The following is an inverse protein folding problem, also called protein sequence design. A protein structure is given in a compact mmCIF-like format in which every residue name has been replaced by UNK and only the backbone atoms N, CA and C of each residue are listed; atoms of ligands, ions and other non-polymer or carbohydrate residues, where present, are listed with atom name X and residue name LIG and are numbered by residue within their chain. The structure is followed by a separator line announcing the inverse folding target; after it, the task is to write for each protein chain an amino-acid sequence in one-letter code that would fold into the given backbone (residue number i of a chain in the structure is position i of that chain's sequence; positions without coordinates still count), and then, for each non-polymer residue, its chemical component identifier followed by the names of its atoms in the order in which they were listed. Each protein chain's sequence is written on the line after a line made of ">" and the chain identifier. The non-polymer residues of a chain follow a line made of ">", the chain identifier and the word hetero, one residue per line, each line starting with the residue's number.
data_IF_331194905112
#
_entry.id   IF_331194905112
#
_cell.length_a   1.000
_cell.length_b   1.000
_cell.length_c   1.000
_cell.angle_alpha   90.00
_cell.angle_beta   90.00
_cell.angle_gamma   90.00
#
_symmetry.space_group_name_H-M   'P 1'
#
loop_
_entity.id
_entity.type
_entity.pdbx_description
1 polymer ?
#
# COMPACT_ATOMS: atom_id res chain seq x y z
N UNK A 1 -32.63 20.86 48.23
CA UNK A 1 -31.47 19.99 48.82
C UNK A 1 -30.69 19.88 46.75
N UNK A 2 -29.52 20.65 47.07
CA UNK A 2 -28.77 20.33 45.66
C UNK A 2 -28.04 19.26 44.93
N UNK A 3 -28.56 19.13 44.22
CA UNK A 3 -28.52 17.56 43.25
C UNK A 3 -26.42 17.84 42.87
N UNK A 4 -26.24 16.91 43.55
CA UNK A 4 -25.13 16.11 43.25
C UNK A 4 -24.33 15.93 41.99
N UNK A 5 -24.86 16.15 40.83
CA UNK A 5 -24.79 16.61 39.03
C UNK A 5 -24.59 17.66 39.26
N UNK A 6 -25.32 18.37 39.20
CA UNK A 6 -25.58 19.83 39.71
C UNK A 6 -24.78 20.71 39.93
N UNK A 7 -24.29 20.11 41.55
CA UNK A 7 -23.05 21.14 41.83
C UNK A 7 -21.72 20.54 41.19
N UNK A 8 -21.41 18.78 40.60
CA UNK A 8 -20.33 18.72 40.07
C UNK A 8 -20.50 19.46 38.11
N UNK A 9 -21.43 19.77 37.72
CA UNK A 9 -21.71 20.38 36.56
C UNK A 9 -21.31 21.76 36.49
N UNK A 10 -21.44 22.31 38.25
CA UNK A 10 -21.05 23.96 38.28
C UNK A 10 -19.48 24.03 38.62
N UNK A 11 -19.24 22.96 39.54
CA UNK A 11 -17.93 22.80 39.60
C UNK A 11 -17.01 22.45 38.37
N UNK A 12 -17.07 21.65 37.22
CA UNK A 12 -16.84 21.72 36.03
C UNK A 12 -16.81 22.94 34.87
N UNK A 13 -17.93 23.41 35.01
CA UNK A 13 -17.96 24.77 34.23
C UNK A 13 -17.32 25.97 34.84
N UNK A 14 -16.31 25.80 36.13
CA UNK A 14 -15.97 27.34 36.96
C UNK A 14 -14.89 26.97 37.09
N UNK A 15 -14.02 25.67 37.21
CA UNK A 15 -12.67 25.29 37.67
C UNK A 15 -12.09 24.59 35.94
N UNK A 16 -12.96 24.34 34.71
CA UNK A 16 -12.63 23.54 33.94
C UNK A 16 -12.35 24.96 33.02
N UNK A 17 -10.92 25.45 32.75
CA UNK A 17 -10.25 26.44 32.14
C UNK A 17 -10.80 25.29 30.47
N UNK A 18 -11.42 26.14 29.28
CA UNK A 18 -11.62 25.90 28.42
C UNK A 18 -10.69 26.46 27.22
N UNK A 19 -9.23 25.77 27.44
CA UNK A 19 -8.25 26.58 26.82
C UNK A 19 -8.58 26.59 25.29
N UNK A 20 -8.77 27.82 24.68
CA UNK A 20 -9.01 27.98 23.45
C UNK A 20 -7.62 27.50 22.83
N UNK A 21 -6.49 27.54 23.82
CA UNK A 21 -5.44 27.14 22.91
C UNK A 21 -5.19 25.25 22.39
N UNK A 22 -5.82 24.67 23.55
CA UNK A 22 -5.85 23.33 23.08
C UNK A 22 -6.55 22.84 22.04
N UNK A 23 -8.01 23.64 21.84
CA UNK A 23 -8.83 23.22 20.55
C UNK A 23 -7.94 23.69 18.75
N UNK A 24 -7.29 24.98 18.93
CA UNK A 24 -6.55 25.53 17.90
C UNK A 24 -5.25 24.35 17.83
N UNK A 25 -4.75 24.05 19.13
CA UNK A 25 -3.36 23.00 18.73
C UNK A 25 -3.67 21.56 18.49
N UNK A 26 -5.19 21.27 18.99
CA UNK A 26 -5.37 20.11 18.00
C UNK A 26 -5.88 19.93 16.48
N UNK A 27 -6.53 21.34 16.43
CA UNK A 27 -6.81 21.53 14.90
C UNK A 27 -5.46 21.59 14.34
N UNK A 28 -4.42 22.42 14.86
CA UNK A 28 -3.25 22.37 13.66
C UNK A 28 -2.12 20.88 13.56
N UNK A 29 -2.83 20.25 14.32
CA UNK A 29 -2.09 18.24 14.76
C UNK A 29 -2.69 17.86 13.39
N UNK A 30 -4.26 18.36 13.11
CA UNK A 30 -4.94 17.67 12.49
C UNK A 30 -4.63 18.04 10.55
N UNK A 31 -4.54 19.35 10.99
CA UNK A 31 -4.28 20.28 9.10
C UNK A 31 -2.74 19.39 9.02
N UNK A 32 -1.74 19.76 9.68
CA UNK A 32 -0.33 19.87 9.89
C UNK A 32 -0.20 17.64 9.71
N UNK A 33 -0.25 17.08 10.30
CA UNK A 33 -0.36 15.31 10.11
C UNK A 33 -0.72 15.15 8.18
N UNK A 34 0.55 14.25 7.62
CA UNK A 34 1.06 14.15 6.78
C UNK A 34 1.28 12.96 6.61
N UNK A 35 0.71 11.82 5.91
CA UNK A 35 1.76 10.17 6.22
C UNK A 35 2.63 10.46 4.88
N UNK A 36 3.75 9.86 5.74
CA UNK A 36 5.00 9.49 5.77
C UNK A 36 5.37 7.98 4.88
N UNK A 37 6.17 8.17 3.91
CA UNK A 37 6.37 6.98 2.98
C UNK A 37 7.47 5.83 4.04
N UNK A 38 8.15 6.61 5.32
CA UNK A 38 9.05 5.34 6.23
C UNK A 38 8.35 4.83 7.20
N UNK A 39 6.76 4.58 7.25
CA UNK A 39 6.18 4.23 8.46
C UNK A 39 4.84 2.94 7.47
N UNK A 40 4.40 2.31 7.93
CA UNK A 40 3.24 1.64 7.27
C UNK A 40 2.12 2.33 7.29
N UNK A 41 1.36 2.07 6.16
CA UNK A 41 0.08 2.97 6.48
C UNK A 41 -0.76 2.80 7.16
N UNK A 42 -1.22 1.78 7.51
CA UNK A 42 -1.98 1.27 8.96
C UNK A 42 -1.01 1.91 10.33
N UNK A 43 -0.06 1.87 10.24
CA UNK A 43 0.33 2.74 11.90
C UNK A 43 -0.34 4.37 11.54
N UNK A 44 -0.24 4.86 10.67
CA UNK A 44 -0.32 6.50 10.31
C UNK A 44 -1.57 6.29 10.07
N UNK A 45 -3.17 5.38 10.21
CA UNK A 45 -3.81 5.57 10.17
C UNK A 45 -4.60 5.47 11.28
N UNK A 46 -3.98 4.96 12.43
CA UNK A 46 -4.32 4.51 13.74
C UNK A 46 -3.62 5.70 14.87
N UNK A 47 -2.18 6.51 13.99
CA UNK A 47 -2.09 7.83 14.51
C UNK A 47 -3.30 9.27 14.32
N UNK A 48 -3.75 8.96 12.93
CA UNK A 48 -5.09 9.80 12.65
C UNK A 48 -5.81 9.82 13.14
N UNK A 49 -6.42 8.30 13.58
CA UNK A 49 -7.55 7.93 14.76
C UNK A 49 -7.80 8.54 15.82
N UNK A 50 -6.08 8.44 16.36
CA UNK A 50 -5.61 9.55 17.70
C UNK A 50 -6.19 10.80 17.54
N UNK A 51 -5.69 11.50 16.73
CA UNK A 51 -6.27 13.01 16.57
C UNK A 51 -7.46 13.31 16.47
N UNK A 52 -8.09 12.36 16.02
CA UNK A 52 -10.09 12.35 15.36
C UNK A 52 -10.42 12.33 16.80
N UNK A 53 -9.84 11.52 17.94
CA UNK A 53 -10.37 11.10 18.97
C UNK A 53 -10.26 12.63 20.06
N UNK A 54 -8.67 13.14 19.95
CA UNK A 54 -8.28 14.81 20.38
C UNK A 54 -9.14 15.35 20.14
N UNK A 55 -9.66 16.00 19.04
CA UNK A 55 -10.83 16.72 18.77
C UNK A 55 -12.11 16.51 19.69
N UNK A 56 -12.65 14.97 19.06
CA UNK A 56 -14.16 14.74 20.01
C UNK A 56 -13.59 15.06 21.56
N UNK A 57 -12.44 14.74 22.32
CA UNK A 57 -12.25 14.70 23.29
C UNK A 57 -12.55 16.37 24.08
N UNK A 58 -11.68 17.24 23.09
CA UNK A 58 -12.06 18.73 22.98
C UNK A 58 -13.56 19.45 22.56
N UNK A 59 -14.45 18.13 22.59
CA UNK A 59 -15.74 18.97 22.50
C UNK A 59 -16.19 19.11 20.80
N UNK A 60 -15.31 19.01 19.80
CA UNK A 60 -15.82 19.36 18.53
C UNK A 60 -15.99 17.58 17.61
N UNK A 61 -17.14 18.20 16.82
CA UNK A 61 -17.72 16.78 16.44
C UNK A 61 -17.13 17.19 14.76
N UNK A 62 -16.71 16.26 13.86
CA UNK A 62 -16.26 16.14 12.43
C UNK A 62 -16.96 15.17 12.18
N UNK A 63 -17.85 15.86 11.02
CA UNK A 63 -18.66 14.45 10.26
C UNK A 63 -18.54 13.87 9.55
N UNK A 64 -18.34 12.61 9.35
CA UNK A 64 -18.27 11.00 9.30
C UNK A 64 -17.47 11.47 7.52
N UNK A 65 -17.82 11.89 6.75
CA UNK A 65 -17.63 12.56 5.70
C UNK A 65 -16.17 13.23 5.02
N UNK A 66 -16.20 14.48 6.01
CA UNK A 66 -14.62 15.00 6.15
C UNK A 66 -13.58 14.12 6.54
N UNK A 67 -14.10 13.45 7.91
CA UNK A 67 -13.13 12.52 8.39
C UNK A 67 -12.28 11.40 7.28
N UNK A 68 -13.45 10.88 6.35
CA UNK A 68 -13.16 9.61 5.24
C UNK A 68 -12.14 10.30 4.37
N UNK A 69 -12.86 11.84 3.86
CA UNK A 69 -12.39 12.65 2.48
C UNK A 69 -10.69 12.96 3.20
N UNK A 70 -11.12 13.02 4.10
CA UNK A 70 -9.24 13.85 5.44
C UNK A 70 -8.41 12.83 4.71
N UNK A 71 -8.57 11.36 5.49
CA UNK A 71 -8.17 10.55 5.43
C UNK A 71 -7.36 9.94 3.87
N UNK A 72 -8.30 10.54 2.93
CA UNK A 72 -7.54 9.96 1.68
C UNK A 72 -7.03 10.93 1.25
N UNK A 73 -6.97 12.00 1.68
CA UNK A 73 -6.27 13.13 1.10
C UNK A 73 -4.77 12.86 1.70
N UNK A 74 -5.03 12.40 3.12
CA UNK A 74 -3.48 12.10 3.77
C UNK A 74 -2.58 11.04 3.00
N UNK A 75 -3.02 10.37 2.32
CA UNK A 75 -2.40 8.96 1.92
C UNK A 75 -1.44 9.55 0.88
N UNK A 76 0.31 8.80 0.76
CA UNK A 76 0.75 8.97 0.70
C UNK A 76 0.99 9.03 -0.94
N UNK A 77 2.04 9.95 -1.44
CA UNK A 77 2.10 9.92 -3.26
C UNK A 77 1.98 8.68 -4.29
N UNK A 78 2.89 7.80 -3.58
CA UNK A 78 2.59 6.40 -3.65
C UNK A 78 1.39 5.93 -3.66
N UNK A 79 0.37 6.49 -3.28
CA UNK A 79 -0.87 5.61 -3.11
C UNK A 79 -2.23 6.10 -4.17
N UNK A 80 -1.10 7.18 -5.20
CA UNK A 80 -2.41 8.13 -6.26
C UNK A 80 -3.22 7.23 -6.63
N UNK A 81 -3.32 5.79 -7.44
CA UNK A 81 -4.32 5.23 -8.44
C UNK A 81 -5.46 4.63 -6.99
N UNK A 82 -5.04 4.29 -5.71
CA UNK A 82 -6.34 3.67 -5.06
C UNK A 82 -6.63 4.80 -4.25
N UNK A 83 -6.33 6.12 -4.67
CA UNK A 83 -7.07 7.31 -3.95
C UNK A 83 -7.89 7.75 -4.77
N UNK A 84 -7.69 7.49 -6.59
CA UNK A 84 -7.93 8.01 -7.57
C UNK A 84 -10.09 6.94 -7.64
N UNK A 85 -9.20 5.54 -7.52
CA UNK A 85 -10.43 4.47 -7.02
C UNK A 85 -11.04 5.04 -6.11
N UNK A 86 -10.90 5.46 -5.06
CA UNK A 86 -11.53 5.83 -3.52
C UNK A 86 -12.72 7.21 -4.11
N UNK A 87 -12.09 8.23 -4.87
CA UNK A 87 -12.44 9.11 -5.37
C UNK A 87 -13.70 9.14 -6.25
N UNK A 88 -13.51 8.07 -6.93
CA UNK A 88 -14.66 7.88 -8.22
C UNK A 88 -15.64 6.65 -7.61
N UNK A 89 -15.37 6.67 -6.24
CA UNK A 89 -16.55 5.77 -5.88
C UNK A 89 -18.18 6.10 -5.66
N UNK A 90 -19.03 6.00 -6.10
CA UNK A 90 -20.05 6.50 -6.08
C UNK A 90 -20.84 6.26 -5.00
N UNK A 91 -21.11 5.03 -4.13
CA UNK A 91 -21.28 4.58 -2.56
C UNK A 91 -20.77 5.27 -1.36
N UNK A 92 -20.98 5.98 -0.83
CA UNK A 92 -20.87 6.59 0.33
C UNK A 92 -20.28 5.71 1.20
N UNK A 93 -19.22 5.65 2.02
CA UNK A 93 -17.93 5.04 2.65
C UNK A 93 -17.68 5.32 4.22
N UNK A 94 -18.60 4.58 4.58
CA UNK A 94 -17.69 4.91 6.68
C UNK A 94 -16.08 4.72 6.86
N UNK A 95 -15.76 5.35 7.73
CA UNK A 95 -14.63 5.45 8.06
C UNK A 95 -13.95 3.92 8.16
N UNK A 96 -14.61 2.87 9.06
CA UNK A 96 -14.18 2.02 9.25
C UNK A 96 -13.63 1.01 7.91
N UNK A 97 -14.70 1.28 7.35
CA UNK A 97 -14.66 0.67 5.86
C UNK A 97 -13.92 0.74 4.76
N UNK A 98 -13.43 2.22 5.22
CA UNK A 98 -11.89 2.75 4.55
C UNK A 98 -10.77 2.43 4.93
N UNK A 99 -10.82 2.28 6.79
CA UNK A 99 -9.64 1.43 7.26
C UNK A 99 -9.51 0.14 6.61
N UNK A 100 -10.50 -1.26 6.97
CA UNK A 100 -10.52 -2.31 6.32
C UNK A 100 -9.50 -2.33 5.15
N UNK A 101 -10.39 -1.29 3.97
CA UNK A 101 -9.68 -1.31 1.94
C UNK A 101 -8.12 -0.72 2.37
N UNK A 102 -7.71 -0.14 3.24
CA UNK A 102 -6.21 0.33 3.72
C UNK A 102 -5.26 -0.58 3.99
N UNK A 103 -5.52 -1.72 4.56
CA UNK A 103 -5.02 -2.74 5.12
C UNK A 103 -5.00 -3.84 4.48
N UNK A 104 -6.05 -3.67 2.92
CA UNK A 104 -6.07 -5.42 2.18
C UNK A 104 -4.97 -4.50 1.30
N UNK A 105 -5.48 -3.09 0.78
CA UNK A 105 -4.49 -2.66 -0.27
C UNK A 105 -2.63 -2.53 0.34
N UNK A 106 -3.04 -2.49 1.65
CA UNK A 106 -1.56 -2.25 2.38
C UNK A 106 -0.68 -3.68 1.86
N UNK A 107 -1.23 -4.94 2.41
CA UNK A 107 -1.40 -5.92 2.44
C UNK A 107 -0.62 -6.43 1.29
N UNK A 108 -1.55 -6.16 -0.04
CA UNK A 108 -1.46 -6.72 -1.67
C UNK A 108 -0.34 -5.92 -2.16
N UNK A 109 0.15 -4.78 -1.77
CA UNK A 109 1.17 -4.09 -2.26
C UNK A 109 2.48 -4.45 -1.82
N UNK A 110 2.71 -4.82 -0.63
CA UNK A 110 3.44 -5.79 0.25
C UNK A 110 4.02 -7.33 -0.39
N UNK A 111 2.60 -8.03 -0.79
CA UNK A 111 2.59 -8.96 -1.85
C UNK A 111 3.29 -8.97 -3.17
N UNK A 112 3.02 -7.96 -3.73
CA UNK A 112 3.31 -7.62 -5.25
C UNK A 112 5.23 -6.76 -4.88
N UNK A 113 5.53 -6.28 -4.32
CA UNK A 113 7.28 -6.13 -4.10
C UNK A 113 7.74 -7.44 -3.70
N UNK A 114 7.40 -8.16 -2.80
CA UNK A 114 8.21 -9.52 -3.02
C UNK A 114 7.80 -10.19 -4.19
N UNK A 115 6.63 -10.52 -4.89
CA UNK A 115 6.67 -11.12 -6.16
C UNK A 115 7.59 -10.69 -6.94
N UNK A 116 7.71 -9.40 -6.81
CA UNK A 116 9.27 -8.36 -8.03
C UNK A 116 9.92 -9.01 -7.32
N UNK A 117 10.66 -8.59 -6.63
CA UNK A 117 12.00 -9.32 -6.14
C UNK A 117 12.21 -10.21 -6.23
N UNK A 118 11.37 -11.52 -5.98
CA UNK A 118 11.97 -13.08 -6.34
C UNK A 118 12.04 -13.15 -7.91
N UNK A 119 11.25 -11.97 -8.69
CA UNK A 119 11.66 -12.38 -10.10
C UNK A 119 12.75 -11.75 -10.88
N UNK A 120 13.30 -10.63 -9.98
CA UNK A 120 14.55 -9.87 -10.36
C UNK A 120 15.91 -10.59 -9.85
N UNK A 121 15.38 -11.62 -8.63
CA UNK A 121 16.43 -12.48 -8.46
C UNK A 121 17.10 -13.70 -9.07
N UNK A 122 15.56 -14.05 -9.47
CA UNK A 122 15.91 -15.35 -10.49
C UNK A 122 16.15 -15.18 -11.75
N UNK A 123 16.37 -13.70 -12.46
CA UNK A 123 17.20 -13.30 -13.30
C UNK A 123 18.48 -13.06 -13.11
N UNK A 124 19.03 -12.81 -12.12
CA UNK A 124 20.46 -12.55 -11.90
C UNK A 124 21.07 -13.97 -11.83
N UNK A 125 20.62 -14.63 -11.16
CA UNK A 125 21.05 -16.37 -11.17
C UNK A 125 21.46 -17.19 -12.46
N UNK A 126 20.57 -16.45 -13.62
CA UNK A 126 20.67 -17.53 -14.86
C UNK A 126 22.19 -17.22 -15.78
N UNK A 127 22.98 -15.98 -15.08
CA UNK A 127 24.47 -15.68 -15.57
C UNK A 127 25.61 -16.74 -15.33
N UNK A 128 25.23 -17.22 -14.07
CA UNK A 128 26.78 -18.04 -13.71
C UNK A 128 26.62 -19.28 -14.24
N UNK A 129 25.61 -20.03 -14.95
CA UNK A 129 25.66 -21.31 -15.08
C UNK A 129 26.29 -21.77 -16.51
N UNK A 130 26.26 -20.70 -17.37
CA UNK A 130 26.63 -20.53 -19.07
C UNK A 130 28.06 -20.46 -18.84
N UNK A 131 28.85 -20.11 -18.24
CA UNK A 131 30.50 -19.94 -18.09
C UNK A 131 31.11 -21.04 -18.25
N UNK A 132 30.53 -22.21 -17.56
CA UNK A 132 31.38 -23.30 -17.01
C UNK A 132 31.37 -24.74 -17.90
N UNK A 133 30.32 -24.66 -18.95
CA UNK A 133 30.58 -25.95 -19.53
C UNK A 133 31.33 -25.84 -20.60
N UNK A 134 32.36 -24.83 -21.20
CA UNK A 134 32.79 -24.67 -22.42
C UNK A 134 34.38 -25.08 -22.15
N UNK A 135 34.82 -25.64 -21.54
CA UNK A 135 36.15 -25.98 -21.14
C UNK A 135 36.79 -27.61 -20.99
N UNK A 136 35.62 -28.32 -21.38
CA UNK A 136 35.88 -30.04 -20.91
C UNK A 136 35.41 -30.46 -22.27
N UNK A 137 35.64 -30.01 -23.40
CA UNK A 137 36.02 -31.12 -24.71
C UNK A 137 37.15 -30.55 -25.58
N UNK A 138 38.42 -31.43 -25.14
CA UNK A 138 39.50 -31.25 -25.96
C UNK A 138 40.70 -31.86 -25.67
N UNK A 139 41.12 -32.98 -26.88
CA UNK A 139 41.84 -34.10 -27.04
C UNK A 139 40.55 -35.39 -27.28
N UNK A 140 40.14 -35.73 -27.99
CA UNK A 140 41.95 -36.73 -29.01
C UNK A 140 40.31 -37.55 -29.60
N UNK A 141 40.94 -38.19 -31.53
CA UNK A 141 41.82 -37.60 -32.32
C UNK A 141 41.53 -37.50 -33.65
N UNK A 142 42.03 -37.54 -34.37
CA UNK A 142 41.86 -37.55 -36.84
C UNK A 142 41.43 -39.21 -36.79
N UNK A 143 40.57 -39.07 -37.57
CA UNK A 143 40.35 -39.89 -38.97
C UNK A 143 39.93 -39.17 -39.92
N UNK A 144 39.68 -39.45 -41.16
CA UNK A 144 39.66 -38.84 -42.30
C UNK A 144 37.48 -38.68 -42.92
N UNK A 145 37.42 -37.81 -43.98
CA UNK A 145 36.87 -37.50 -44.68
C UNK A 145 37.09 -38.74 -45.93
N UNK A 146 35.79 -38.56 -46.80
CA UNK A 146 34.40 -37.76 -47.24
C UNK A 146 33.27 -38.67 -47.53
N UNK A 147 32.25 -38.00 -47.51
CA UNK A 147 30.91 -38.24 -48.71
C UNK A 147 29.81 -37.26 -48.40
N UNK A 148 29.52 -36.59 -49.86
CA UNK A 148 28.11 -36.08 -50.14
C UNK A 148 27.17 -37.23 -49.88
N UNK A 149 25.78 -36.27 -49.78
CA UNK A 149 24.75 -36.61 -49.85
C UNK A 149 23.65 -35.60 -49.50
N UNK A 150 22.15 -34.98 -50.77
CA UNK A 150 21.75 -34.12 -49.82
C UNK A 150 20.40 -34.50 -49.60
N UNK A 151 19.56 -33.62 -49.02
CA UNK A 151 18.11 -32.99 -49.23
C UNK A 151 16.92 -33.07 -48.30
N UNK A 152 16.47 -31.57 -48.21
CA UNK A 152 15.45 -30.87 -47.67
C UNK A 152 15.29 -31.48 -46.34
N UNK A 153 13.63 -30.45 -46.62
CA UNK A 153 13.21 -29.41 -44.80
C UNK A 153 11.62 -29.62 -44.63
N UNK A 154 11.95 -29.60 -43.58
CA UNK A 154 10.34 -29.63 -42.63
C UNK A 154 10.43 -28.56 -41.37
N UNK A 155 9.77 -27.54 -41.64
CA UNK A 155 8.93 -26.68 -41.65
C UNK A 155 8.08 -26.66 -39.75
N UNK A 156 8.32 -25.09 -39.20
CA UNK A 156 7.19 -24.62 -38.26
C UNK A 156 6.66 -25.95 -37.14
N UNK A 157 6.70 -24.61 -35.70
CA UNK A 157 5.52 -23.34 -35.34
C UNK A 157 5.41 -23.09 -34.19
N UNK A 158 4.88 -21.71 -34.64
CA UNK A 158 4.74 -20.36 -33.23
C UNK A 158 3.82 -20.65 -33.21
N UNK A 159 3.94 -19.28 -31.73
CA UNK A 159 2.75 -19.07 -31.27
C UNK A 159 2.78 -19.28 -29.33
N UNK A 160 3.15 -18.46 -28.55
CA UNK A 160 2.37 -17.94 -28.36
C UNK A 160 1.32 -17.14 -27.97
N UNK A 161 0.52 -17.59 -26.41
CA UNK A 161 -0.57 -17.44 -25.64
C UNK A 161 -0.18 -16.87 -24.25
N UNK A 162 -0.97 -16.18 -23.59
CA UNK A 162 -1.62 -14.94 -23.53
C UNK A 162 -2.15 -14.82 -22.17
N UNK A 163 -1.93 -13.76 -21.69
CA UNK A 163 -1.98 -12.46 -20.55
C UNK A 163 -3.90 -12.44 -20.56
N UNK A 164 -4.16 -12.82 -19.39
CA UNK A 164 -5.77 -12.49 -19.07
C UNK A 164 -5.90 -12.01 -17.41
N UNK A 165 -6.63 -11.01 -16.85
CA UNK A 165 -6.30 -10.73 -15.98
C UNK A 165 -7.99 -11.30 -15.57
N UNK A 166 -8.09 -11.67 -13.64
CA UNK A 166 -8.77 -10.66 -13.33
C UNK A 166 -9.52 -10.74 -11.40
N UNK A 167 -10.00 -9.03 -11.10
CA UNK A 167 -10.63 -9.28 -9.99
C UNK A 167 -11.02 -10.33 -8.60
N UNK A 168 -10.73 -9.83 -7.30
CA UNK A 168 -11.67 -10.42 -6.28
C UNK A 168 -11.83 -9.25 -5.50
N UNK A 169 -13.13 -8.75 -5.33
CA UNK A 169 -13.77 -8.02 -4.26
C UNK A 169 -13.19 -7.04 -3.67
#
# INVERSE_FOLDING_TARGET
>A
MVDAKALWESLERKYKTEDAGSKKFVVGKFLDFKMVTSKTEISQVQEFQLILHDIHAEGMVIGESFQVAALIEKLPPTWKDFKNYLKHKRKEMKLENLIVRLRIEEDNRQSEKKASNYHQEAKTNVVEQVAQERSSLERTSMEQEPSQEEDEPRRSKRARTSTLLVLIF
#
